data_IF_845918873057
#
_entry.id   IF_845918873057
#
_cell.length_a   1.000
_cell.length_b   1.000
_cell.length_c   1.000
_cell.angle_alpha   90.00
_cell.angle_beta   90.00
_cell.angle_gamma   90.00
#
_symmetry.space_group_name_H-M   'P 1'
#
loop_
_entity.id
_entity.type
_entity.pdbx_description
1 polymer ?
#
# COMPACT_ATOMS: atom_id res chain seq x y z
N UNK A 1 7.48 -25.40 14.72
CA UNK A 1 6.95 -24.50 13.88
C UNK A 1 8.15 -22.83 13.80
N UNK A 2 8.88 -22.90 15.37
CA UNK A 2 10.27 -21.69 15.19
C UNK A 2 10.94 -22.03 13.63
N UNK A 3 11.26 -23.28 13.14
CA UNK A 3 12.49 -22.88 12.07
C UNK A 3 11.84 -22.84 10.43
N UNK A 4 10.23 -22.76 10.65
CA UNK A 4 9.57 -22.45 9.05
C UNK A 4 9.94 -20.94 8.99
N UNK A 5 9.86 -20.26 9.77
CA UNK A 5 10.05 -18.36 10.04
C UNK A 5 11.10 -18.04 9.68
N UNK A 6 11.92 -18.14 9.80
CA UNK A 6 13.53 -18.22 9.67
C UNK A 6 14.22 -18.41 8.10
N UNK A 7 13.28 -19.55 7.03
CA UNK A 7 13.54 -19.46 6.04
C UNK A 7 12.57 -19.36 5.14
N UNK A 8 11.12 -19.07 5.07
CA UNK A 8 10.23 -18.66 4.60
C UNK A 8 10.25 -18.04 3.44
N UNK A 9 9.50 -18.11 2.32
CA UNK A 9 9.86 -17.12 1.32
C UNK A 9 9.07 -15.66 2.01
N UNK A 10 9.99 -14.57 1.87
CA UNK A 10 10.03 -13.36 2.22
C UNK A 10 9.00 -12.57 1.07
N UNK A 11 8.99 -12.76 0.09
CA UNK A 11 8.61 -12.32 -0.80
C UNK A 11 6.63 -12.13 -0.85
N UNK A 12 5.71 -12.19 -0.23
CA UNK A 12 4.46 -11.52 0.18
C UNK A 12 4.76 -10.30 1.10
N UNK A 13 5.11 -10.49 2.59
CA UNK A 13 5.75 -9.62 3.27
C UNK A 13 6.20 -8.28 2.29
N UNK A 14 7.48 -8.62 1.75
CA UNK A 14 7.86 -8.07 0.72
C UNK A 14 7.32 -6.90 -0.33
N UNK A 15 6.42 -7.63 -0.80
CA UNK A 15 5.13 -7.26 -2.04
C UNK A 15 3.97 -6.04 -1.10
N UNK A 16 3.50 -6.78 0.18
CA UNK A 16 2.78 -5.66 0.65
C UNK A 16 3.39 -4.57 1.49
N UNK A 17 4.78 -4.61 1.91
CA UNK A 17 5.28 -3.69 1.88
C UNK A 17 5.89 -2.56 0.95
N UNK A 18 6.25 -2.81 -0.04
CA UNK A 18 5.78 -2.01 -1.11
C UNK A 18 4.26 -1.13 -1.76
N UNK A 19 3.47 -1.84 -1.33
CA UNK A 19 2.21 -1.38 -1.78
C UNK A 19 1.50 -0.49 -0.77
N UNK A 20 1.97 -0.73 1.09
CA UNK A 20 1.70 -0.12 2.02
C UNK A 20 1.53 1.43 1.93
N UNK A 21 3.12 1.63 1.05
CA UNK A 21 3.15 3.12 0.81
C UNK A 21 2.19 4.12 0.45
N UNK A 22 1.99 3.45 -1.67
CA UNK A 22 1.01 4.20 -1.95
C UNK A 22 -0.40 3.94 -1.27
N UNK A 23 -0.29 3.06 -0.74
CA UNK A 23 -1.69 2.46 -0.09
C UNK A 23 -2.38 3.80 1.08
N UNK A 24 -1.50 4.16 2.02
CA UNK A 24 -0.93 4.95 3.22
C UNK A 24 -1.75 6.46 2.41
N UNK A 25 -1.03 6.93 1.11
CA UNK A 25 -1.32 8.39 0.82
C UNK A 25 -2.68 8.22 0.05
N UNK A 26 -3.02 7.30 -0.17
CA UNK A 26 -4.82 6.73 -1.39
C UNK A 26 -5.33 6.95 0.32
N UNK A 27 -5.13 6.39 1.02
CA UNK A 27 -6.51 5.85 2.22
C UNK A 27 -6.30 7.50 3.12
N UNK A 28 -4.92 8.25 3.20
CA UNK A 28 -4.84 9.25 3.75
C UNK A 28 -5.81 10.19 3.01
N UNK A 29 -5.59 10.58 1.40
CA UNK A 29 -6.44 11.53 0.99
C UNK A 29 -7.77 11.60 0.59
N UNK A 30 -8.19 10.19 0.46
CA UNK A 30 -9.57 9.54 0.85
C UNK A 30 -10.14 9.65 2.51
N UNK A 31 -9.29 9.70 3.62
CA UNK A 31 -9.91 10.26 4.86
C UNK A 31 -10.14 11.32 4.89
N UNK A 32 -9.14 11.93 4.11
CA UNK A 32 -9.58 13.81 5.06
C UNK A 32 -10.83 13.89 4.04
N UNK A 33 -10.55 13.56 3.27
CA UNK A 33 -12.28 14.05 2.11
C UNK A 33 -13.30 13.63 2.69
N UNK A 34 -13.44 12.40 3.64
CA UNK A 34 -14.86 11.68 3.93
C UNK A 34 -15.05 12.67 4.86
N UNK A 35 -13.80 12.78 6.18
CA UNK A 35 -13.66 13.05 7.76
C UNK A 35 -13.57 14.32 7.93
N UNK A 36 -12.56 15.11 6.99
CA UNK A 36 -12.54 16.44 7.66
C UNK A 36 -13.49 17.38 7.65
N UNK A 37 -14.00 18.22 8.39
CA UNK A 37 -14.72 18.93 9.07
C UNK A 37 -13.98 20.33 9.64
N UNK A 38 -14.56 21.46 8.91
CA UNK A 38 -14.19 22.93 9.48
C UNK A 38 -15.15 22.83 10.85
N UNK A 39 -14.22 23.24 12.02
CA UNK A 39 -14.97 23.69 13.21
C UNK A 39 -15.80 25.30 12.89
N UNK A 40 -17.48 24.81 13.49
CA UNK A 40 -17.88 26.25 12.97
C UNK A 40 -18.47 26.87 14.68
N UNK A 41 -18.31 28.12 14.32
CA UNK A 41 -18.57 28.56 15.50
C UNK A 41 -19.79 29.98 15.30
N UNK A 42 -21.31 29.60 15.82
CA UNK A 42 -21.68 30.97 15.27
C UNK A 42 -22.53 31.72 16.45
N UNK A 43 -22.69 32.84 16.01
CA UNK A 43 -23.57 33.79 16.94
C UNK A 43 -24.29 35.06 16.45
N UNK A 44 -25.23 35.43 16.71
CA UNK A 44 -25.96 36.27 16.38
C UNK A 44 -25.56 37.62 17.24
N UNK A 45 -25.37 38.60 15.68
CA UNK A 45 -24.71 40.15 15.87
C UNK A 45 -25.59 41.43 15.19
N UNK A 46 -26.61 41.84 15.43
CA UNK A 46 -27.60 42.84 15.23
C UNK A 46 -28.56 42.25 14.46
N UNK A 47 -29.19 40.87 14.98
CA UNK A 47 -30.08 40.17 14.80
C UNK A 47 -29.91 39.87 13.39
N UNK A 48 -28.78 39.48 12.77
CA UNK A 48 -28.14 38.13 12.02
C UNK A 48 -27.38 37.41 12.33
N UNK A 49 -27.53 36.31 11.79
CA UNK A 49 -26.50 34.96 12.40
C UNK A 49 -25.13 35.25 11.69
N UNK A 50 -24.23 35.14 12.49
CA UNK A 50 -22.79 34.98 11.61
C UNK A 50 -21.84 33.79 11.93
N UNK A 51 -21.28 33.02 10.93
CA UNK A 51 -20.56 31.93 11.49
C UNK A 51 -19.12 32.23 10.81
N UNK A 52 -18.23 31.96 12.13
CA UNK A 52 -16.99 31.96 11.43
C UNK A 52 -16.63 30.67 11.34
N UNK A 53 -15.74 30.03 10.63
CA UNK A 53 -14.79 28.64 10.07
C UNK A 53 -13.95 28.96 10.39
N UNK A 54 -13.38 27.85 11.32
CA UNK A 54 -12.25 27.32 11.90
C UNK A 54 -11.48 26.49 10.96
N UNK A 55 -10.32 25.73 11.11
CA UNK A 55 -9.75 24.59 11.30
C UNK A 55 -9.79 23.42 12.21
N UNK A 56 -9.68 22.39 11.41
CA UNK A 56 -10.12 21.16 11.59
C UNK A 56 -9.37 20.93 12.76
N UNK A 57 -10.40 20.32 14.26
CA UNK A 57 -9.97 20.25 15.71
C UNK A 57 -8.55 18.98 15.23
N UNK A 58 -7.33 19.24 16.53
CA UNK A 58 -6.85 17.53 16.43
C UNK A 58 -7.37 16.48 16.81
N UNK A 59 -8.59 16.28 17.17
CA UNK A 59 -9.04 15.22 17.59
C UNK A 59 -9.67 14.86 15.81
N UNK A 60 -9.87 15.51 14.91
CA UNK A 60 -10.26 15.44 13.61
C UNK A 60 -9.20 14.72 12.80
N UNK A 61 -8.03 15.44 12.91
CA UNK A 61 -6.36 15.36 12.60
C UNK A 61 -6.34 13.64 13.24
N UNK A 62 -6.38 13.32 14.15
CA UNK A 62 -6.35 12.42 14.70
C UNK A 62 -7.04 10.94 14.09
N UNK A 63 -7.88 11.30 13.96
CA UNK A 63 -9.05 10.10 12.85
C UNK A 63 -8.60 9.98 11.77
N UNK A 64 -8.16 10.98 10.99
CA UNK A 64 -7.52 11.18 9.64
C UNK A 64 -6.87 9.83 9.48
N UNK A 65 -5.73 10.23 10.14
CA UNK A 65 -4.43 9.31 10.18
C UNK A 65 -4.55 8.00 10.74
N UNK A 66 -5.71 7.76 11.28
CA UNK A 66 -5.49 6.62 12.33
C UNK A 66 -6.32 5.52 10.90
N UNK A 67 -7.38 6.21 10.24
CA UNK A 67 -8.05 5.54 9.22
C UNK A 67 -7.61 5.63 7.79
N UNK A 68 -6.14 6.38 7.85
CA UNK A 68 -5.42 6.09 6.57
C UNK A 68 -4.14 5.15 6.97
N UNK A 69 -4.30 4.66 8.30
CA UNK A 69 -3.17 4.21 8.51
C UNK A 69 -3.54 2.49 8.75
N UNK A 70 -5.01 2.15 8.53
CA UNK A 70 -5.71 1.12 8.71
C UNK A 70 -5.81 0.48 7.75
N UNK A 71 -5.80 0.67 6.15
CA UNK A 71 -5.39 -0.28 5.23
C UNK A 71 -4.05 -0.87 4.92
N UNK A 72 -2.81 -0.05 5.02
CA UNK A 72 -1.93 -0.69 4.89
C UNK A 72 -1.29 -1.18 5.95
N UNK A 73 -1.80 -1.58 7.53
CA UNK A 73 -1.68 -2.32 8.43
C UNK A 73 -2.44 -3.50 8.26
N UNK A 74 -3.47 -3.40 7.60
CA UNK A 74 -4.18 -4.80 7.06
C UNK A 74 -3.76 -5.75 6.47
N UNK A 75 -3.23 -5.00 5.09
CA UNK A 75 -2.14 -5.68 4.22
C UNK A 75 -1.22 -5.94 4.16
N UNK A 76 -0.77 -5.37 5.34
CA UNK A 76 0.74 -6.00 5.95
C UNK A 76 0.43 -7.46 7.00
N UNK A 77 -0.31 -6.89 7.63
CA UNK A 77 -0.92 -8.56 8.41
C UNK A 77 -1.38 -9.75 7.92
N UNK A 78 -2.10 -9.38 6.86
CA UNK A 78 -2.30 -10.36 6.08
C UNK A 78 -1.64 -11.17 5.40
N UNK A 79 -0.08 -10.22 4.45
CA UNK A 79 0.98 -10.73 3.64
C UNK A 79 1.63 -11.20 4.94
N UNK A 80 1.75 -10.84 6.14
CA UNK A 80 2.38 -11.74 7.20
C UNK A 80 1.96 -12.81 7.22
N UNK A 81 0.35 -13.26 7.32
CA UNK A 81 -0.49 -14.47 7.14
C UNK A 81 -0.22 -15.27 6.22
N UNK A 82 -0.21 -14.59 4.90
CA UNK A 82 0.55 -15.01 3.25
C UNK A 82 1.58 -15.96 3.34
N UNK A 83 2.40 -15.66 4.20
CA UNK A 83 4.07 -16.41 4.46
C UNK A 83 3.99 -17.59 4.89
N UNK A 84 2.51 -18.06 5.47
CA UNK A 84 2.28 -19.48 5.66
C UNK A 84 1.33 -20.26 4.46
N UNK A 85 1.32 -19.90 3.81
CA UNK A 85 0.46 -20.52 2.24
C UNK A 85 0.93 -20.68 1.17
N UNK A 86 1.36 -21.83 0.31
CA UNK A 86 1.57 -21.65 -0.82
C UNK A 86 1.06 -20.90 -1.60
N UNK A 87 1.89 -20.18 -2.71
CA UNK A 87 1.42 -18.96 -3.10
C UNK A 87 0.59 -17.45 -2.99
N UNK A 88 1.43 -17.49 -1.42
CA UNK A 88 1.06 -16.29 -0.96
C UNK A 88 1.39 -15.07 -1.51
N UNK A 89 2.27 -14.84 -2.26
CA UNK A 89 2.41 -13.68 -3.26
C UNK A 89 2.00 -13.37 -3.77
N UNK A 90 0.70 -14.04 -4.51
CA UNK A 90 -0.63 -13.94 -5.40
C UNK A 90 -1.72 -13.54 -4.50
N UNK A 91 -1.91 -13.84 -3.67
CA UNK A 91 -3.26 -13.74 -2.65
C UNK A 91 -2.70 -12.32 -1.23
N UNK A 92 -1.52 -11.49 -1.89
CA UNK A 92 -1.25 -10.40 -1.43
C UNK A 92 -1.46 -9.21 -2.47
N UNK A 93 -0.49 -10.07 -3.66
CA UNK A 93 -1.24 -8.75 -4.94
C UNK A 93 -2.66 -8.95 -4.95
N UNK A 94 -3.51 -9.52 -5.04
CA UNK A 94 -5.22 -9.60 -4.94
C UNK A 94 -5.97 -9.37 -3.75
N UNK A 95 -5.33 -8.85 -2.37
CA UNK A 95 -5.74 -8.22 -1.62
C UNK A 95 -5.38 -7.07 -1.76
N UNK A 96 -4.19 -6.39 -2.39
CA UNK A 96 -3.60 -5.01 -2.55
C UNK A 96 -4.70 -4.27 -3.21
N UNK A 97 -5.12 -4.92 -4.31
CA UNK A 97 -6.33 -4.24 -5.74
C UNK A 97 -7.36 -4.13 -4.66
N UNK A 98 -7.83 -5.34 -3.63
CA UNK A 98 -9.15 -5.02 -2.86
C UNK A 98 -9.28 -4.18 -2.27
N UNK A 99 -7.89 -3.49 -1.55
CA UNK A 99 -7.74 -2.85 -0.50
C UNK A 99 -7.75 -1.13 -1.50
N UNK A 100 -6.92 -1.27 -2.29
CA UNK A 100 -7.19 -0.19 -3.14
C UNK A 100 -8.17 0.35 -4.15
N UNK A 101 -9.03 -0.77 -4.17
CA UNK A 101 -11.11 -0.42 -4.75
C UNK A 101 -11.55 0.04 -3.59
N UNK A 102 -11.20 -0.53 -2.08
CA UNK A 102 -12.13 -0.41 -1.31
C UNK A 102 -12.01 1.00 -0.72
N UNK A 103 -10.90 1.23 -0.64
CA UNK A 103 -10.37 2.71 -0.18
C UNK A 103 -11.41 3.90 -1.02
N UNK A 104 -10.95 3.50 -2.33
CA UNK A 104 -11.58 4.11 -3.22
C UNK A 104 -13.11 4.53 -3.42
N UNK A 105 -13.82 3.50 -3.28
CA UNK A 105 -14.94 3.22 -3.86
C UNK A 105 -16.04 4.70 -3.90
N UNK A 106 -15.85 5.23 -3.04
CA UNK A 106 -17.11 6.32 -2.95
C UNK A 106 -16.18 8.21 -2.71
N UNK A 107 -15.21 7.75 -3.51
CA UNK A 107 -14.40 9.25 -3.60
C UNK A 107 -14.93 10.07 -4.04
N UNK A 108 -15.96 10.42 -5.00
CA UNK A 108 -17.11 11.17 -5.69
C UNK A 108 -18.18 12.11 -4.76
N UNK A 109 -18.54 10.55 -3.67
CA UNK A 109 -19.46 11.43 -2.90
C UNK A 109 -18.38 12.11 -1.49
N UNK A 110 -17.68 11.70 -1.37
CA UNK A 110 -16.86 12.18 -0.38
C UNK A 110 -16.23 13.87 -0.31
N UNK A 111 -15.74 13.93 -2.11
CA UNK A 111 -15.01 14.86 -2.44
C UNK A 111 -16.51 16.06 -2.39
N UNK A 112 -17.79 15.99 -3.04
CA UNK A 112 -19.04 16.35 -3.01
C UNK A 112 -19.38 16.87 -1.70
N UNK A 113 -19.33 16.19 -0.96
CA UNK A 113 -19.54 16.63 0.85
C UNK A 113 -18.65 16.90 1.72
N UNK A 114 -17.53 17.08 0.65
CA UNK A 114 -16.23 17.58 1.38
C UNK A 114 -16.56 19.13 1.13
N UNK A 115 -16.55 19.59 -0.53
CA UNK A 115 -16.89 20.54 -0.86
C UNK A 115 -17.97 21.61 -0.13
N UNK A 116 -19.28 20.95 0.08
CA UNK A 116 -20.11 21.21 0.67
C UNK A 116 -20.01 22.23 2.43
N UNK A 117 -18.97 21.31 2.80
CA UNK A 117 -18.80 21.62 4.14
C UNK A 117 -17.68 22.49 3.71
N UNK A 118 -17.42 23.17 2.97
CA UNK A 118 -16.11 24.28 3.23
C UNK A 118 -16.66 25.01 1.99
N UNK A 119 -17.63 26.08 2.34
CA UNK A 119 -18.09 26.95 1.12
C UNK A 119 -17.29 28.38 0.39
N UNK A 120 -16.15 28.32 1.23
CA UNK A 120 -15.26 29.59 1.09
C UNK A 120 -13.90 28.92 0.98
N UNK A 121 -13.85 27.76 0.21
CA UNK A 121 -12.73 26.66 -0.26
C UNK A 121 -11.80 26.03 1.38
N UNK A 122 -11.02 25.31 0.82
CA UNK A 122 -10.38 24.94 2.16
C UNK A 122 -9.81 25.55 3.35
N UNK A 123 -8.95 26.83 2.85
CA UNK A 123 -8.27 27.77 3.59
C UNK A 123 -9.24 28.68 4.46
N UNK A 124 -10.31 28.27 4.09
CA UNK A 124 -11.31 29.25 5.03
C UNK A 124 -11.84 30.73 4.76
N UNK A 125 -11.06 30.94 3.70
CA UNK A 125 -10.28 32.72 3.84
C UNK A 125 -11.74 33.03 2.96
N UNK A 126 -12.39 34.40 3.42
CA UNK A 126 -13.12 34.79 2.79
C UNK A 126 -13.23 35.39 1.02
N UNK A 127 -13.98 35.16 0.25
CA UNK A 127 -13.40 36.24 -0.99
C UNK A 127 -13.12 37.78 -1.18
N UNK A 128 -13.51 38.00 -0.18
CA UNK A 128 -13.13 39.61 0.10
C UNK A 128 -11.88 39.63 0.46
N UNK A 129 -11.16 39.00 0.77
CA UNK A 129 -9.06 39.03 1.11
C UNK A 129 -8.55 38.25 -0.41
N UNK A 130 -8.73 38.94 -1.73
CA UNK A 130 -7.59 38.96 -2.88
C UNK A 130 -6.52 38.69 -2.29
N UNK A 131 -5.81 38.58 -1.29
CA UNK A 131 -4.48 38.49 -1.39
C UNK A 131 -3.72 36.92 -1.23
N UNK A 132 -5.49 36.22 -0.90
CA UNK A 132 -4.59 35.03 0.75
C UNK A 132 -5.85 34.08 -0.40
N UNK A 133 -6.80 33.80 -0.77
CA UNK A 133 -7.07 32.42 -1.39
C UNK A 133 -6.15 32.06 -2.70
N UNK A 134 -5.35 31.53 -2.43
CA UNK A 134 -5.04 30.68 -3.73
C UNK A 134 -5.76 29.27 -4.44
N UNK A 135 -6.69 29.28 -4.01
CA UNK A 135 -7.34 27.36 -4.56
C UNK A 135 -8.93 28.04 -4.80
N UNK A 136 -9.30 27.88 -5.99
CA UNK A 136 -10.76 28.28 -6.31
C UNK A 136 -11.67 27.20 -5.08
N UNK A 137 -12.74 27.17 -4.55
CA UNK A 137 -13.76 26.32 -4.21
C UNK A 137 -13.52 24.90 -4.93
N UNK A 138 -13.44 23.95 -4.32
CA UNK A 138 -13.35 22.64 -5.06
C UNK A 138 -11.95 22.09 -5.78
N UNK A 139 -10.91 22.88 -5.71
CA UNK A 139 -9.85 22.52 -6.51
C UNK A 139 -8.89 21.80 -5.66
N UNK A 140 -8.75 21.98 -4.43
CA UNK A 140 -8.40 20.51 -3.51
C UNK A 140 -9.29 19.35 -3.30
N UNK A 141 -10.58 19.44 -3.24
CA UNK A 141 -10.89 18.20 -3.70
C UNK A 141 -10.93 17.10 -4.68
N UNK A 142 -10.64 18.06 -6.08
CA UNK A 142 -10.78 17.70 -7.16
C UNK A 142 -9.09 17.09 -7.25
N UNK A 143 -8.02 17.71 -6.96
CA UNK A 143 -6.86 17.33 -6.84
C UNK A 143 -6.52 15.82 -5.39
N UNK A 144 -6.84 15.95 -4.33
CA UNK A 144 -6.68 15.00 -3.55
C UNK A 144 -7.45 14.19 -4.69
N UNK A 145 -9.22 14.23 -4.58
CA UNK A 145 -9.37 12.86 -5.64
C UNK A 145 -8.49 12.21 -6.46
N UNK A 146 -8.18 13.19 -7.49
CA UNK A 146 -7.07 12.35 -8.61
C UNK A 146 -6.13 11.92 -8.63
N UNK A 147 -5.91 12.49 -7.08
CA UNK A 147 -4.49 11.83 -6.43
C UNK A 147 -4.73 10.50 -5.87
N UNK A 148 -6.01 10.14 -5.06
CA UNK A 148 -6.35 9.21 -4.40
C UNK A 148 -6.51 8.07 -5.85
N UNK A 149 -7.05 8.36 -6.83
CA UNK A 149 -7.53 7.45 -7.76
C UNK A 149 -6.28 7.12 -8.66
N UNK A 150 -4.74 7.68 -8.74
CA UNK A 150 -3.70 7.95 -9.66
C UNK A 150 -2.83 6.63 -8.63
N UNK A 151 -3.13 6.87 -7.15
CA UNK A 151 -2.23 5.74 -6.62
C UNK A 151 -2.97 4.53 -6.63
N UNK A 152 -4.42 4.65 -6.45
CA UNK A 152 -4.83 3.13 -6.82
C UNK A 152 -4.49 2.68 -7.84
N UNK A 153 -4.80 3.00 -9.36
CA UNK A 153 -3.86 2.73 -10.30
C UNK A 153 -2.69 1.86 -10.55
N UNK A 154 -1.94 3.04 -10.04
CA UNK A 154 -0.65 2.58 -9.79
C UNK A 154 -0.42 1.10 -8.66
N UNK A 155 -0.77 1.24 -7.71
CA UNK A 155 -1.02 -0.22 -6.45
C UNK A 155 -1.59 -1.11 -7.39
N UNK A 156 -2.48 -1.27 -8.25
CA UNK A 156 -3.29 -2.45 -8.88
C UNK A 156 -2.20 -2.43 -9.82
N UNK A 157 -1.80 -1.28 -10.67
CA UNK A 157 -0.53 -1.91 -12.15
C UNK A 157 0.90 -2.61 -11.40
N UNK A 158 1.25 -2.35 -10.01
CA UNK A 158 2.61 -2.97 -9.60
C UNK A 158 2.04 -4.47 -9.28
N UNK A 159 0.99 -4.53 -8.47
CA UNK A 159 0.36 -5.83 -7.80
C UNK A 159 0.29 -6.76 -9.08
N UNK A 160 -0.46 -6.32 -10.89
CA UNK A 160 -0.94 -7.19 -11.43
C UNK A 160 0.55 -7.46 -12.09
N UNK A 161 1.49 -6.57 -12.37
CA UNK A 161 2.61 -6.56 -12.98
C UNK A 161 3.98 -7.49 -12.21
N UNK A 162 3.55 -7.64 -10.55
CA UNK A 162 4.01 -8.21 -9.98
C UNK A 162 3.63 -10.16 -10.05
N UNK A 163 2.78 -10.14 -9.84
CA UNK A 163 1.89 -11.61 -10.51
C UNK A 163 2.38 -11.71 -11.88
N UNK A 164 2.26 -11.22 -12.54
CA UNK A 164 2.93 -11.63 -14.10
C UNK A 164 4.54 -12.09 -14.31
N UNK A 165 5.36 -11.35 -13.40
CA UNK A 165 6.32 -11.85 -13.45
C UNK A 165 6.58 -12.72 -13.21
N UNK A 166 6.44 -13.01 -11.65
CA UNK A 166 6.58 -14.12 -10.77
C UNK A 166 6.37 -15.33 -11.35
N UNK A 167 4.87 -15.07 -12.02
CA UNK A 167 4.65 -16.53 -13.48
C UNK A 167 4.97 -16.61 -14.29
N UNK A 168 5.97 -15.73 -14.99
CA UNK A 168 6.53 -15.86 -16.43
C UNK A 168 7.99 -16.62 -15.34
N UNK A 169 8.62 -16.45 -14.39
CA UNK A 169 9.50 -16.86 -13.78
C UNK A 169 9.34 -18.29 -13.53
N UNK A 170 8.66 -18.76 -12.92
CA UNK A 170 7.88 -20.23 -12.90
C UNK A 170 7.70 -20.72 -14.15
N UNK A 171 7.04 -20.59 -14.96
CA UNK A 171 6.85 -20.64 -16.01
C UNK A 171 8.19 -21.42 -16.74
N UNK A 172 8.87 -20.09 -17.07
CA UNK A 172 10.42 -19.80 -17.47
C UNK A 172 11.20 -21.24 -16.89
N UNK A 173 11.07 -21.26 -15.62
CA UNK A 173 12.05 -22.17 -14.69
C UNK A 173 11.39 -23.92 -14.92
N UNK A 174 10.07 -24.33 -15.08
CA UNK A 174 8.99 -25.57 -15.42
C UNK A 174 9.81 -25.78 -16.56
N UNK A 175 9.20 -24.83 -18.17
CA UNK A 175 9.66 -25.19 -18.98
C UNK A 175 11.17 -24.99 -20.06
N UNK A 176 11.81 -24.42 -19.70
CA UNK A 176 12.93 -23.54 -20.22
C UNK A 176 14.26 -24.21 -19.25
N UNK A 177 14.04 -24.33 -17.98
CA UNK A 177 15.34 -25.02 -17.35
C UNK A 177 16.09 -25.86 -17.67
N UNK A 178 16.99 -25.80 -18.37
CA UNK A 178 17.86 -27.02 -18.60
C UNK A 178 17.96 -27.26 -17.28
N UNK A 179 18.13 -28.71 -17.51
CA UNK A 179 18.46 -29.67 -15.97
C UNK A 179 20.19 -29.06 -16.38
N UNK A 180 21.18 -29.20 -15.45
CA UNK A 180 22.42 -29.51 -15.48
C UNK A 180 22.37 -30.94 -16.01
N UNK A 181 23.17 -31.07 -17.16
CA UNK A 181 23.84 -32.42 -17.21
C UNK A 181 24.90 -32.99 -16.02
N UNK A 182 24.57 -34.21 -16.20
CA UNK A 182 25.27 -34.81 -14.90
C UNK A 182 26.55 -34.91 -15.39
N UNK A 183 27.67 -34.00 -14.66
CA UNK A 183 28.68 -33.95 -14.54
C UNK A 183 29.20 -35.47 -14.31
N UNK A 184 30.02 -35.98 -15.63
CA UNK A 184 30.82 -37.44 -15.18
C UNK A 184 31.61 -37.29 -14.06
N UNK A 185 31.43 -38.10 -12.90
CA UNK A 185 32.06 -38.04 -11.46
C UNK A 185 33.29 -38.25 -12.23
N UNK A 186 34.42 -37.25 -11.92
CA UNK A 186 35.60 -37.68 -12.11
C UNK A 186 36.13 -39.03 -11.86
N UNK A 187 37.19 -39.61 -12.31
CA UNK A 187 37.37 -41.02 -12.59
C UNK A 187 38.00 -41.11 -10.88
N UNK A 188 37.06 -41.77 -10.12
CA UNK A 188 38.15 -42.10 -8.78
C UNK A 188 39.39 -42.82 -9.29
N UNK A 189 40.45 -42.23 -8.78
CA UNK A 189 41.64 -42.12 -9.09
C UNK A 189 42.08 -42.72 -7.82
N UNK A 190 42.09 -44.19 -8.18
CA UNK A 190 42.45 -45.32 -6.85
C UNK A 190 44.01 -45.01 -6.15
N UNK A 191 43.43 -44.31 -5.15
CA UNK A 191 44.55 -43.80 -4.37
C UNK A 191 45.25 -45.84 -4.54
N UNK A 192 46.17 -45.82 -4.80
CA UNK A 192 47.23 -47.36 -4.51
C UNK A 192 47.16 -47.40 -3.38
N UNK A 193 46.28 -48.94 -2.48
CA UNK A 193 46.74 -49.14 -1.72
C UNK A 193 48.09 -49.18 -1.12
N UNK A 194 48.94 -49.19 -0.62
CA UNK A 194 50.66 -49.39 -0.28
C UNK A 194 50.41 -50.86 -0.30
N UNK A 195 51.06 -51.62 -0.99
CA UNK A 195 51.35 -53.10 -0.32
C UNK A 195 51.72 -53.22 0.65
N UNK A 196 50.93 -54.06 1.80
CA UNK A 196 51.08 -54.63 3.06
C UNK A 196 52.14 -55.87 2.84
N UNK A 197 53.30 -55.23 2.54
CA UNK A 197 54.37 -55.92 3.09
C UNK A 197 54.71 -57.13 4.14
N UNK A 198 53.93 -57.97 4.45
CA UNK A 198 54.17 -58.85 5.76
C UNK A 198 55.60 -59.10 5.96
N UNK A 199 55.82 -58.99 6.83
CA UNK A 199 57.57 -59.12 7.42
C UNK A 199 57.82 -60.62 7.52
N UNK A 200 58.64 -61.85 6.80
CA UNK A 200 59.18 -63.18 6.73
C UNK A 200 59.17 -63.24 8.34
N UNK A 201 58.37 -64.94 8.86
CA UNK A 201 58.80 -64.89 10.40
C UNK A 201 60.23 -65.64 10.28
#
# INVERSE_FOLDING_TARGET
MRTRLRHGPRAPLAMGGLMAVPLFFCALMAASLALEKPHTIEWTSAGKLQTTWHPPTSATEARIWLWALLPPLLLLVFAFGAMLVPYGFYLVCGAAIVDALAVTHRLDRWAAHHTARFPNGVDLIPPSNAASDKVAPGEWEGKARDTALSLQYWTIGIAVAGALIVTALAVRRRWFGRKPAPVPAPPIEGVHAPDATLPPL
#
